data_IF_496059426090
#
_entry.id   IF_496059426090
#
_cell.length_a   1.000
_cell.length_b   1.000
_cell.length_c   1.000
_cell.angle_alpha   90.00
_cell.angle_beta   90.00
_cell.angle_gamma   90.00
#
_symmetry.space_group_name_H-M   'P 1'
#
loop_
_entity.id
_entity.type
_entity.pdbx_description
1 polymer ?
#
# COMPACT_ATOMS: atom_id res chain seq x y z
N UNK A 1 -3.91 -26.26 -13.68
CA UNK A 1 -3.53 -26.22 -12.04
C UNK A 1 -4.58 -27.03 -11.00
N UNK A 2 -3.81 -28.03 -10.43
CA UNK A 2 -4.52 -28.65 -9.58
C UNK A 2 -4.94 -27.73 -8.45
N UNK A 3 -6.79 -27.91 -8.68
CA UNK A 3 -7.21 -27.44 -7.51
C UNK A 3 -6.86 -27.71 -6.07
N UNK A 4 -6.60 -26.84 -5.25
CA UNK A 4 -6.11 -27.57 -4.33
C UNK A 4 -7.54 -27.06 -3.35
N UNK A 5 -7.53 -27.60 -2.26
CA UNK A 5 -8.99 -27.81 -1.15
C UNK A 5 -8.82 -26.06 -0.73
N UNK A 6 -10.27 -25.30 -0.25
CA UNK A 6 -10.49 -24.39 0.62
C UNK A 6 -9.84 -24.28 1.32
N UNK A 7 -9.43 -25.31 2.65
CA UNK A 7 -8.64 -25.56 3.98
C UNK A 7 -6.78 -25.37 3.36
N UNK A 8 -6.70 -25.77 2.62
CA UNK A 8 -5.24 -25.51 1.74
C UNK A 8 -4.75 -24.20 1.72
N UNK A 9 -5.77 -23.50 0.91
CA UNK A 9 -5.45 -22.46 0.54
C UNK A 9 -5.43 -21.73 1.54
N UNK A 10 -6.40 -21.68 2.66
CA UNK A 10 -6.12 -21.04 3.97
C UNK A 10 -5.23 -20.95 4.65
N UNK A 11 -4.90 -22.27 4.89
CA UNK A 11 -3.50 -22.23 5.61
C UNK A 11 -2.38 -21.74 5.27
N UNK A 12 -2.47 -21.73 4.03
CA UNK A 12 -1.03 -21.76 3.05
C UNK A 12 -1.18 -20.11 2.72
N UNK A 13 -2.00 -19.40 2.89
CA UNK A 13 -2.20 -18.07 3.21
C UNK A 13 -2.00 -17.53 4.46
N UNK A 14 -2.46 -18.24 5.61
CA UNK A 14 -2.34 -17.73 6.68
C UNK A 14 -0.89 -17.76 7.22
N UNK A 15 0.15 -18.97 6.07
CA UNK A 15 1.65 -19.26 6.85
C UNK A 15 2.05 -17.97 6.45
N UNK A 16 2.48 -18.43 4.86
CA UNK A 16 3.32 -17.48 3.85
C UNK A 16 2.66 -15.87 4.15
N UNK A 17 1.25 -15.53 5.04
CA UNK A 17 1.20 -14.35 5.68
C UNK A 17 2.50 -13.83 6.62
N UNK A 18 2.17 -15.10 7.65
CA UNK A 18 2.65 -14.27 8.82
C UNK A 18 4.24 -14.60 8.41
N UNK A 19 4.86 -15.63 7.98
CA UNK A 19 6.28 -15.67 8.09
C UNK A 19 6.43 -14.42 7.10
N UNK A 20 5.95 -14.27 5.69
CA UNK A 20 6.54 -13.10 5.05
C UNK A 20 6.47 -11.13 5.63
N UNK A 21 5.21 -11.58 6.36
CA UNK A 21 4.72 -10.03 6.99
C UNK A 21 6.23 -9.71 8.59
N UNK A 22 6.30 -10.75 9.02
CA UNK A 22 6.70 -10.94 10.58
C UNK A 22 8.75 -10.71 9.46
N UNK A 23 9.32 -11.22 8.53
CA UNK A 23 10.13 -10.83 8.18
C UNK A 23 10.90 -9.66 7.36
N UNK A 24 9.32 -8.80 6.83
CA UNK A 24 9.31 -7.70 5.86
C UNK A 24 9.52 -6.63 7.54
N UNK A 25 8.68 -7.01 8.96
CA UNK A 25 8.73 -6.24 10.06
C UNK A 25 10.14 -6.16 10.59
N UNK A 26 10.58 -7.25 10.50
CA UNK A 26 12.18 -6.91 11.16
C UNK A 26 13.30 -7.00 10.26
N UNK A 27 13.24 -6.77 9.20
CA UNK A 27 13.90 -5.54 7.59
C UNK A 27 13.54 -4.66 7.78
N UNK A 28 12.58 -4.08 7.72
CA UNK A 28 12.18 -2.69 8.06
C UNK A 28 12.93 -1.93 9.65
N UNK A 29 12.87 -2.79 10.74
CA UNK A 29 13.10 -2.43 12.08
C UNK A 29 15.22 -2.23 11.76
N UNK A 30 15.42 -2.67 11.15
CA UNK A 30 17.05 -2.94 10.92
C UNK A 30 17.00 -1.76 9.87
N UNK A 31 16.59 -1.55 8.77
CA UNK A 31 16.11 -0.21 8.23
C UNK A 31 16.69 0.69 8.41
N UNK A 32 15.29 1.13 9.57
CA UNK A 32 14.67 2.06 10.27
C UNK A 32 16.52 2.27 10.71
N UNK A 33 16.82 1.50 12.10
CA UNK A 33 17.97 1.53 12.65
C UNK A 33 18.93 1.85 11.83
N UNK A 34 19.50 1.83 10.63
CA UNK A 34 20.41 2.04 10.10
C UNK A 34 20.22 3.88 9.38
N UNK A 35 18.95 3.64 9.21
CA UNK A 35 18.60 5.52 8.61
C UNK A 35 18.71 6.00 10.04
N UNK A 36 18.50 6.17 10.65
CA UNK A 36 18.44 6.74 12.01
C UNK A 36 20.24 6.97 12.22
N UNK A 37 20.90 5.93 12.00
CA UNK A 37 22.15 6.43 12.81
C UNK A 37 22.88 7.16 11.21
N UNK A 38 22.83 7.22 10.34
CA UNK A 38 23.51 7.16 8.99
C UNK A 38 23.12 8.74 8.68
N UNK A 39 21.86 9.27 8.82
CA UNK A 39 20.94 10.47 8.44
C UNK A 39 20.88 11.52 9.40
N UNK A 40 20.69 12.46 9.45
CA UNK A 40 20.35 13.43 10.35
C UNK A 40 18.74 13.23 11.28
N UNK A 41 18.44 14.01 12.16
CA UNK A 41 17.16 13.53 12.67
C UNK A 41 16.19 14.46 11.72
N UNK A 42 16.32 15.24 11.00
CA UNK A 42 15.62 16.30 9.55
C UNK A 42 15.15 15.21 9.07
N UNK A 43 16.30 14.25 8.12
CA UNK A 43 15.59 13.38 7.24
C UNK A 43 14.43 12.12 7.72
N UNK A 44 14.43 12.11 9.21
CA UNK A 44 13.63 11.41 10.07
C UNK A 44 12.29 12.27 10.25
N UNK A 45 12.66 13.40 10.35
CA UNK A 45 11.08 14.08 10.40
C UNK A 45 10.50 14.04 9.31
N UNK A 46 11.11 14.37 8.00
CA UNK A 46 10.94 14.44 6.73
C UNK A 46 10.19 13.51 6.50
N UNK A 47 10.41 12.39 6.66
CA UNK A 47 10.24 10.64 5.98
C UNK A 47 8.90 10.37 7.17
N UNK A 48 8.66 10.59 7.92
CA UNK A 48 7.37 10.60 8.65
C UNK A 48 6.30 11.67 8.52
N UNK A 49 6.54 12.91 8.26
CA UNK A 49 5.63 14.00 7.45
C UNK A 49 5.32 13.37 6.45
N UNK A 50 6.01 12.96 5.21
CA UNK A 50 5.55 13.07 3.98
C UNK A 50 4.76 11.38 3.98
N UNK A 51 5.40 10.97 4.77
CA UNK A 51 4.52 9.11 4.83
C UNK A 51 2.98 9.51 5.18
N UNK A 52 2.97 10.17 6.34
CA UNK A 52 1.56 10.43 6.72
C UNK A 52 0.42 11.67 5.96
N UNK A 53 1.15 12.47 5.19
CA UNK A 53 0.69 13.33 4.26
C UNK A 53 -0.28 12.55 3.01
N UNK A 54 0.69 11.89 2.34
CA UNK A 54 0.87 10.62 1.33
C UNK A 54 -0.05 9.76 1.96
N UNK A 55 -0.56 9.65 3.04
CA UNK A 55 -1.20 8.44 3.46
C UNK A 55 -2.72 9.24 3.57
N UNK A 56 -2.80 10.06 3.97
CA UNK A 56 -3.84 11.35 3.83
C UNK A 56 -4.47 11.05 2.46
N UNK A 57 -3.70 11.77 1.53
CA UNK A 57 -4.11 11.55 0.38
C UNK A 57 -4.47 10.48 -0.61
N UNK A 58 -4.12 9.26 0.36
CA UNK A 58 -4.28 8.13 0.13
C UNK A 58 -6.03 7.54 0.13
N UNK A 59 -6.81 8.34 0.76
CA UNK A 59 -7.62 8.28 1.24
C UNK A 59 -8.98 7.71 -0.10
N UNK A 60 -8.61 8.54 -0.63
CA UNK A 60 -8.93 8.44 -1.92
C UNK A 60 -9.14 6.89 -3.12
N UNK A 61 -8.02 5.68 -2.19
CA UNK A 61 -8.69 4.26 -2.71
C UNK A 61 -8.61 3.40 -1.86
N UNK A 62 -9.25 4.10 -0.28
CA UNK A 62 -9.71 3.26 0.78
C UNK A 62 -11.08 2.68 0.49
N UNK A 63 -11.27 1.78 0.20
CA UNK A 63 -12.62 0.70 0.67
C UNK A 63 -12.91 0.40 -0.99
N UNK A 64 -11.92 1.14 -2.20
CA UNK A 64 -12.28 0.07 -3.37
C UNK A 64 -12.12 -1.01 -3.56
N UNK A 65 -10.98 -1.46 -2.93
CA UNK A 65 -10.38 -2.75 -3.17
C UNK A 65 -11.18 -3.36 -2.66
N UNK A 66 -11.33 -3.57 -1.49
CA UNK A 66 -12.55 -4.32 -0.86
C UNK A 66 -13.77 -4.53 -1.05
N UNK A 67 -14.24 -3.71 -1.55
CA UNK A 67 -15.65 -3.24 -2.26
C UNK A 67 -15.93 -4.03 -3.92
N UNK A 68 -14.41 -4.15 -4.68
CA UNK A 68 -14.16 -4.97 -6.05
C UNK A 68 -14.24 -6.29 -5.68
N UNK A 69 -13.47 -6.70 -4.51
CA UNK A 69 -13.12 -8.15 -4.82
C UNK A 69 -14.45 -8.63 -3.68
N UNK A 70 -15.73 -7.96 -3.15
CA UNK A 70 -16.74 -8.69 -2.86
C UNK A 70 -17.49 -8.48 -4.46
N UNK A 71 -17.56 -7.41 -5.13
CA UNK A 71 -17.66 -7.47 -6.30
C UNK A 71 -17.28 -9.14 -7.22
N UNK A 72 -16.44 -9.11 -7.56
CA UNK A 72 -15.90 -10.48 -8.31
C UNK A 72 -16.21 -11.53 -7.35
N UNK A 73 -16.41 -11.91 -6.18
CA UNK A 73 -16.37 -12.90 -5.58
C UNK A 73 -18.09 -14.33 -6.33
N UNK A 74 -19.10 -13.61 -6.80
CA UNK A 74 -20.13 -13.62 -7.33
C UNK A 74 -19.28 -14.07 -9.04
N UNK A 75 -19.07 -13.72 -9.41
CA UNK A 75 -18.61 -13.50 -11.50
C UNK A 75 -17.46 -14.75 -10.92
N UNK A 76 -16.90 -15.26 -10.15
CA UNK A 76 -15.68 -16.05 -10.15
C UNK A 76 -15.81 -17.40 -9.79
N UNK A 77 -17.41 -17.59 -8.75
CA UNK A 77 -17.79 -18.74 -8.44
C UNK A 77 -18.56 -19.33 -9.48
N UNK A 78 -19.61 -18.34 -10.59
CA UNK A 78 -20.40 -18.29 -11.49
C UNK A 78 -19.48 -18.57 -13.03
N UNK A 79 -18.28 -18.44 -12.59
CA UNK A 79 -17.04 -18.61 -13.58
C UNK A 79 -17.47 -17.83 -15.06
N UNK A 80 -18.15 -16.58 -14.91
CA UNK A 80 -18.28 -15.44 -16.09
C UNK A 80 -17.29 -14.86 -15.79
N UNK A 81 -16.66 -15.29 -16.97
CA UNK A 81 -15.33 -14.53 -17.21
C UNK A 81 -15.50 -12.87 -17.84
N UNK A 82 -16.98 -12.72 -18.65
CA UNK A 82 -16.93 -11.49 -19.15
C UNK A 82 -17.10 -10.36 -17.64
N UNK A 83 -18.13 -10.90 -17.17
CA UNK A 83 -18.77 -10.06 -16.12
C UNK A 83 -17.26 -9.58 -14.81
N UNK A 84 -16.09 -10.69 -15.20
CA UNK A 84 -14.88 -10.34 -14.41
C UNK A 84 -13.63 -9.12 -15.15
N UNK A 85 -13.83 -9.67 -16.35
CA UNK A 85 -13.36 -8.62 -17.45
C UNK A 85 -13.61 -7.22 -17.12
N UNK A 86 -15.20 -6.73 -17.32
CA UNK A 86 -15.57 -5.72 -17.40
C UNK A 86 -15.44 -5.63 -15.86
N UNK A 87 -15.42 -5.73 -14.73
CA UNK A 87 -15.14 -5.45 -13.45
C UNK A 87 -13.72 -4.98 -13.55
N UNK A 88 -12.76 -5.84 -13.71
CA UNK A 88 -11.62 -5.50 -13.74
C UNK A 88 -11.07 -4.18 -14.56
N UNK A 89 -11.87 -3.89 -15.84
CA UNK A 89 -11.83 -2.79 -16.79
C UNK A 89 -12.17 -1.38 -15.59
N UNK A 90 -13.28 -1.42 -14.83
CA UNK A 90 -13.56 -0.04 -14.23
C UNK A 90 -13.07 -0.14 -13.35
N UNK A 91 -12.30 -1.19 -12.33
CA UNK A 91 -10.78 -1.51 -11.44
C UNK A 91 -9.59 -0.09 -12.10
N UNK A 92 -9.44 -0.89 -13.26
CA UNK A 92 -8.27 -0.83 -14.07
C UNK A 92 -8.84 1.49 -13.79
N UNK A 93 -9.45 1.62 -14.17
CA UNK A 93 -9.95 3.20 -14.97
C UNK A 93 -10.04 4.11 -13.50
N UNK A 94 -10.90 3.62 -12.13
CA UNK A 94 -10.91 3.75 -10.84
C UNK A 94 -9.36 4.15 -10.43
N UNK A 95 -8.74 3.26 -10.58
CA UNK A 95 -7.19 3.22 -9.81
C UNK A 95 -6.42 4.34 -10.46
N UNK A 96 -6.47 4.64 -11.85
CA UNK A 96 -5.66 5.47 -12.66
C UNK A 96 -6.26 6.82 -12.76
N UNK A 97 -7.69 7.09 -11.64
CA UNK A 97 -8.49 8.08 -11.64
C UNK A 97 -7.50 8.81 -10.48
N UNK A 98 -7.84 7.83 -9.73
CA UNK A 98 -6.95 7.98 -8.14
C UNK A 98 -5.35 8.29 -8.53
N UNK A 99 -4.74 7.59 -9.21
CA UNK A 99 -3.53 7.76 -9.21
C UNK A 99 -3.02 9.27 -9.49
N UNK A 100 -3.95 9.79 -10.66
CA UNK A 100 -4.04 11.17 -11.16
C UNK A 100 -4.62 12.05 -10.30
N UNK A 101 -5.65 12.00 -9.46
CA UNK A 101 -6.01 12.65 -8.35
C UNK A 101 -4.65 12.71 -7.01
N UNK A 102 -4.45 11.53 -6.66
CA UNK A 102 -2.92 11.84 -6.04
C UNK A 102 -1.63 12.92 -6.46
N UNK A 103 -1.55 12.73 -7.84
CA UNK A 103 -0.75 13.41 -8.05
C UNK A 103 -0.66 14.68 -8.21
N UNK A 104 -1.60 15.15 -8.40
CA UNK A 104 -2.72 16.51 -8.64
C UNK A 104 -2.56 17.08 -7.15
N UNK A 105 -3.15 16.35 -6.19
CA UNK A 105 -3.27 17.05 -5.10
C UNK A 105 -1.96 16.82 -4.23
N UNK A 106 -0.89 16.19 -4.85
CA UNK A 106 0.30 16.37 -4.00
C UNK A 106 1.16 17.37 -4.17
N UNK A 107 0.84 17.56 -5.89
CA UNK A 107 1.39 18.96 -6.31
C UNK A 107 0.82 20.34 -5.74
N UNK A 108 -0.23 20.01 -5.85
CA UNK A 108 -1.04 21.69 -4.96
C UNK A 108 -0.51 21.61 -3.64
N UNK A 109 0.29 20.31 -3.18
CA UNK A 109 0.70 20.30 -1.61
C UNK A 109 2.03 21.35 -1.32
N UNK A 110 2.60 21.50 -2.64
CA UNK A 110 3.93 22.28 -2.75
C UNK A 110 4.11 23.40 -2.11
N UNK A 111 3.69 24.54 -2.51
CA UNK A 111 3.65 25.43 -1.95
C UNK A 111 3.32 25.63 -0.15
N UNK A 112 2.37 24.46 0.09
CA UNK A 112 2.53 24.16 1.66
C UNK A 112 3.09 23.76 2.63
N UNK A 113 4.01 23.36 1.94
CA UNK A 113 5.24 22.09 2.64
C UNK A 113 6.09 22.89 3.74
N UNK A 114 6.19 24.54 3.59
CA UNK A 114 6.97 25.30 4.67
C UNK A 114 5.77 25.78 5.84
N UNK A 115 4.28 25.43 5.54
CA UNK A 115 3.63 25.64 6.84
C UNK A 115 3.45 24.58 7.31
N UNK A 116 3.50 23.40 6.62
CA UNK A 116 3.43 22.06 7.46
C UNK A 116 4.44 21.61 8.32
N UNK A 117 5.79 22.87 8.32
CA UNK A 117 7.42 22.34 9.03
C UNK A 117 7.60 23.70 9.80
N UNK A 118 6.96 23.67 11.24
CA UNK A 118 7.31 25.14 12.30
C UNK A 118 8.78 25.05 12.10
N UNK A 119 9.60 24.29 12.12
CA UNK A 119 11.21 24.81 11.75
C UNK A 119 11.51 23.94 10.38
N UNK A 120 11.69 24.71 9.57
CA UNK A 120 12.29 23.80 8.24
C UNK A 120 13.42 23.17 8.65
N UNK A 121 13.75 22.06 8.73
CA UNK A 121 15.05 21.04 8.44
C UNK A 121 15.95 21.69 7.43
N UNK A 122 17.45 21.90 8.10
CA UNK A 122 18.58 22.15 7.19
C UNK A 122 18.73 20.89 6.22
N UNK A 123 17.73 20.61 5.01
CA UNK A 123 17.98 19.26 4.08
C UNK A 123 17.91 19.76 2.56
N UNK A 124 18.85 19.37 2.32
CA UNK A 124 19.36 19.53 0.82
C UNK A 124 18.03 18.42 -0.43
N UNK A 125 17.31 19.67 -0.73
CA UNK A 125 16.57 19.34 -2.07
C UNK A 125 15.56 18.72 -1.68
N UNK A 126 14.50 18.91 -0.89
CA UNK A 126 13.25 19.02 -0.19
C UNK A 126 12.43 18.88 -0.79
N UNK A 127 12.18 19.82 -1.91
CA UNK A 127 11.34 19.08 -2.73
C UNK A 127 11.43 18.05 -3.74
N UNK A 128 12.79 17.90 -4.37
CA UNK A 128 12.91 16.43 -4.57
C UNK A 128 12.57 15.24 -4.25
N UNK A 129 12.71 15.29 -2.23
CA UNK A 129 12.60 14.52 -1.41
C UNK A 129 10.93 14.15 -1.40
N UNK A 130 10.28 15.33 -1.95
CA UNK A 130 8.94 15.17 -1.48
C UNK A 130 7.90 14.18 -3.38
N UNK A 131 8.75 14.94 -4.19
CA UNK A 131 8.38 14.40 -4.93
C UNK A 131 8.48 12.77 -5.60
N UNK A 132 9.51 12.44 -4.86
CA UNK A 132 9.89 11.08 -4.99
C UNK A 132 8.84 10.47 -4.37
N UNK A 133 8.31 10.63 -3.21
CA UNK A 133 7.90 10.45 -2.15
C UNK A 133 6.33 10.33 -3.00
N UNK A 134 5.96 11.18 -3.90
CA UNK A 134 4.58 11.46 -4.30
C UNK A 134 4.79 10.49 -5.44
N UNK A 135 5.75 10.10 -6.18
CA UNK A 135 5.62 9.35 -7.25
C UNK A 135 5.65 8.12 -7.03
N UNK A 136 6.43 7.60 -5.38
CA UNK A 136 5.98 6.56 -4.68
C UNK A 136 4.73 5.82 -5.08
N UNK A 137 4.25 6.92 -4.44
CA UNK A 137 2.45 7.08 -3.94
C UNK A 137 2.05 6.97 -5.28
N UNK A 138 1.95 7.44 -6.37
CA UNK A 138 1.32 7.08 -7.18
C UNK A 138 1.46 6.42 -8.25
N UNK A 139 2.78 5.67 -8.44
CA UNK A 139 3.24 4.17 -8.80
C UNK A 139 2.84 3.22 -8.36
N UNK A 140 2.46 3.31 -6.85
CA UNK A 140 2.00 2.07 -5.81
C UNK A 140 0.24 1.69 -6.64
N UNK A 141 -0.25 2.91 -7.22
CA UNK A 141 -1.45 2.65 -8.17
C UNK A 141 -1.73 1.83 -8.89
N UNK A 142 -0.39 2.13 -9.88
CA UNK A 142 -0.64 1.61 -11.29
C UNK A 142 -0.23 0.27 -10.89
N UNK A 143 -1.27 -1.13 -12.19
CA UNK A 143 -1.47 -2.50 -11.54
C UNK A 143 -1.55 -2.71 -10.81
N UNK A 144 -2.12 -2.36 -9.53
CA UNK A 144 -2.28 -2.99 -7.97
C UNK A 144 -3.88 -3.76 -8.08
N UNK A 145 -4.47 -3.08 -9.32
CA UNK A 145 -6.07 -3.89 -9.63
C UNK A 145 -5.94 -5.35 -9.86
N UNK A 146 -4.75 -6.10 -10.60
CA UNK A 146 -4.35 -7.10 -11.17
C UNK A 146 -4.48 -7.74 -9.70
N UNK A 147 -3.64 -7.55 -8.59
CA UNK A 147 -3.40 -7.64 -7.38
C UNK A 147 -4.82 -8.70 -7.42
N UNK A 148 -5.61 -7.67 -7.13
CA UNK A 148 -7.19 -7.78 -6.77
C UNK A 148 -7.77 -9.41 -6.83
N UNK A 149 -7.80 -9.19 -7.97
CA UNK A 149 -8.47 -10.34 -8.88
C UNK A 149 -7.87 -11.75 -8.07
N UNK A 150 -6.35 -11.85 -8.14
CA UNK A 150 -5.70 -12.87 -7.33
C UNK A 150 -5.94 -13.22 -6.16
N UNK A 151 -6.43 -12.11 -5.18
CA UNK A 151 -6.84 -12.03 -3.81
C UNK A 151 -8.07 -12.46 -3.64
N UNK A 152 -8.90 -11.80 -4.85
CA UNK A 152 -10.28 -12.70 -5.18
C UNK A 152 -10.64 -14.06 -5.39
N UNK A 153 -9.75 -14.70 -5.79
CA UNK A 153 -9.55 -16.21 -6.04
C UNK A 153 -8.57 -17.24 -5.10
N UNK A 154 -8.72 -16.12 -4.25
CA UNK A 154 -7.99 -16.94 -2.61
C UNK A 154 -6.68 -17.18 -2.52
N UNK A 155 -5.74 -16.43 -3.69
CA UNK A 155 -4.42 -16.73 -4.07
C UNK A 155 -3.69 -15.82 -2.89
N UNK A 156 -3.97 -15.06 -2.02
CA UNK A 156 -3.16 -14.25 -1.63
C UNK A 156 -1.79 -14.24 -1.08
N UNK A 157 -1.26 -15.47 -0.97
CA UNK A 157 0.05 -15.52 -0.42
C UNK A 157 0.61 -15.28 -1.95
N UNK A 158 0.41 -15.27 -3.21
CA UNK A 158 1.00 -15.02 -3.96
C UNK A 158 1.61 -13.54 -3.76
N UNK A 159 0.32 -12.83 -3.44
CA UNK A 159 0.11 -11.19 -3.24
C UNK A 159 1.15 -10.94 -2.31
N UNK A 160 1.52 -11.28 -1.21
CA UNK A 160 1.97 -11.49 -0.12
C UNK A 160 3.35 -11.29 -0.31
N UNK A 161 4.02 -12.64 -1.13
CA UNK A 161 5.20 -13.10 -1.38
C UNK A 161 5.82 -11.86 -2.62
N UNK A 162 5.16 -11.58 -3.17
CA UNK A 162 5.84 -10.57 -4.26
C UNK A 162 5.81 -9.49 -3.16
N UNK A 163 4.84 -8.82 -2.52
CA UNK A 163 4.57 -7.88 -1.71
C UNK A 163 5.94 -7.49 -0.92
N UNK A 164 6.08 -8.60 0.08
CA UNK A 164 6.65 -8.64 1.26
C UNK A 164 8.12 -9.15 0.25
N UNK A 165 8.24 -10.21 -0.77
CA UNK A 165 9.75 -10.33 -1.12
C UNK A 165 10.20 -9.02 -1.85
N UNK A 166 9.59 -8.04 -2.47
CA UNK A 166 10.40 -6.63 -2.99
C UNK A 166 10.38 -5.76 -1.85
N UNK A 167 10.14 -5.76 -0.83
CA UNK A 167 10.27 -5.15 0.31
C UNK A 167 11.50 -5.27 1.10
N UNK A 168 11.94 -6.25 1.65
CA UNK A 168 12.87 -7.33 2.03
C UNK A 168 14.14 -6.76 0.75
N UNK A 169 13.65 -6.86 -0.28
CA UNK A 169 14.96 -6.64 -1.52
C UNK A 169 15.11 -5.07 -1.66
N UNK A 170 13.69 -4.24 -1.22
CA UNK A 170 14.10 -2.79 -1.13
C UNK A 170 15.02 -2.61 0.09
N UNK A 171 14.59 -3.19 1.41
CA UNK A 171 15.16 -2.48 2.83
C UNK A 171 16.49 -3.24 2.47
N UNK A 172 17.40 -4.49 2.14
CA UNK A 172 18.07 -4.86 2.20
C UNK A 172 19.43 -3.62 0.80
N UNK A 173 18.64 -3.08 -0.20
CA UNK A 173 19.65 -2.49 -1.05
C UNK A 173 19.17 -0.56 -0.49
N UNK A 174 18.36 -0.51 0.53
CA UNK A 174 18.45 0.82 0.97
C UNK A 174 19.19 0.98 2.05
N UNK A 175 19.61 -0.35 2.78
CA UNK A 175 20.71 -0.25 3.56
C UNK A 175 22.01 -0.62 3.53
N UNK A 176 22.37 -1.30 1.77
CA UNK A 176 23.17 -0.87 0.98
C UNK A 176 23.76 0.29 0.91
N UNK A 177 22.82 1.05 0.21
CA UNK A 177 23.06 2.51 -0.10
C UNK A 177 23.62 3.54 0.66
N UNK A 178 22.54 3.46 1.86
CA UNK A 178 22.87 3.97 3.10
C UNK A 178 24.38 3.89 4.00
N UNK A 179 25.03 3.00 3.81
CA UNK A 179 26.11 2.68 4.38
C UNK A 179 26.88 2.76 3.65
N UNK A 180 26.94 2.74 1.72
CA UNK A 180 28.16 3.10 1.15
C UNK A 180 28.07 4.52 1.16
N UNK A 181 26.83 5.22 0.29
CA UNK A 181 26.79 6.66 0.25
C UNK A 181 26.31 7.83 1.23
N UNK A 182 25.42 7.76 2.34
CA UNK A 182 24.64 8.32 3.53
C UNK A 182 23.79 8.80 2.35
N UNK A 183 23.19 8.87 1.65
CA UNK A 183 22.38 9.64 0.54
C UNK A 183 21.28 9.16 0.59
N UNK A 184 20.11 10.38 0.78
CA UNK A 184 18.84 10.04 1.09
C UNK A 184 17.67 10.07 -0.09
N UNK A 185 18.39 10.33 -1.34
CA UNK A 185 17.71 10.60 -2.66
C UNK A 185 17.50 9.11 -3.17
N UNK A 186 18.75 8.42 -2.99
CA UNK A 186 19.56 7.30 -4.01
C UNK A 186 18.49 6.22 -2.96
N UNK A 187 18.34 6.33 -1.46
CA UNK A 187 17.45 5.71 -0.94
C UNK A 187 15.84 5.42 -1.23
N UNK A 188 15.62 6.96 -1.44
CA UNK A 188 14.11 7.30 -1.88
C UNK A 188 13.73 6.76 -3.81
N UNK A 189 14.57 6.41 -4.48
CA UNK A 189 14.90 6.37 -5.68
C UNK A 189 14.88 4.53 -5.93
N UNK A 190 15.82 4.01 -4.91
CA UNK A 190 15.05 2.51 -4.87
C UNK A 190 13.83 1.91 -4.61
N UNK A 191 13.38 2.94 -3.71
CA UNK A 191 11.71 2.56 -3.18
C UNK A 191 11.06 2.47 -4.36
N UNK A 192 11.11 3.49 -5.09
CA UNK A 192 10.87 3.76 -6.31
C UNK A 192 10.63 2.85 -7.21
N UNK A 193 12.12 2.09 -7.57
CA UNK A 193 12.92 0.85 -8.22
C UNK A 193 11.67 -0.40 -8.09
N UNK A 194 12.19 -0.26 -6.89
CA UNK A 194 11.88 -1.63 -6.51
C UNK A 194 10.01 -1.82 -6.79
N UNK A 195 9.20 -0.58 -6.27
CA UNK A 195 7.19 -0.37 -6.05
C UNK A 195 7.33 -0.74 -7.50
N UNK A 196 8.25 -0.15 -8.33
CA UNK A 196 7.75 -0.51 -10.14
C UNK A 196 7.88 -2.22 -10.65
N UNK A 197 9.30 -2.26 -10.52
CA UNK A 197 9.11 -3.60 -10.32
C UNK A 197 7.94 -4.87 -10.01
N UNK A 198 8.58 -4.42 -8.67
CA UNK A 198 7.22 -5.32 -7.98
C UNK A 198 6.15 -5.28 -8.63
N UNK A 199 5.55 -3.89 -8.86
CA UNK A 199 3.71 -4.19 -9.31
C UNK A 199 3.58 -4.77 -11.00
N UNK A 200 4.89 -4.33 -11.90
CA UNK A 200 4.92 -5.42 -12.73
C UNK A 200 5.47 -6.86 -12.88
N UNK A 201 6.23 -7.25 -11.89
CA UNK A 201 6.58 -8.79 -11.85
C UNK A 201 5.00 -9.45 -11.45
N UNK A 202 4.43 -8.22 -10.21
CA UNK A 202 2.84 -8.78 -10.00
C UNK A 202 2.07 -9.14 -10.98
N UNK A 203 1.91 -8.00 -12.09
CA UNK A 203 0.90 -7.74 -13.04
C UNK A 203 0.82 -8.51 -14.31
N UNK A 204 2.60 -9.09 -14.49
CA UNK A 204 2.77 -10.13 -15.31
C UNK A 204 2.34 -11.54 -14.53
N UNK A 205 2.37 -11.60 -13.21
CA UNK A 205 1.96 -13.08 -13.07
C UNK A 205 0.61 -13.10 -13.01
N UNK A 206 -0.08 -12.06 -12.55
CA UNK A 206 -1.70 -12.00 -12.70
C UNK A 206 -2.30 -12.21 -14.11
N UNK A 207 -1.38 -11.58 -15.31
CA UNK A 207 -1.25 -11.84 -16.64
C UNK A 207 -1.52 -13.35 -17.25
N UNK A 208 -0.69 -14.54 -16.35
CA UNK A 208 -0.26 -15.38 -16.76
C UNK A 208 -1.03 -16.38 -16.03
N UNK A 209 -1.88 -16.07 -14.62
CA UNK A 209 -2.79 -17.07 -14.21
C UNK A 209 -4.32 -16.84 -14.75
N UNK A 210 -4.31 -15.73 -15.35
CA UNK A 210 -5.47 -14.92 -15.69
C UNK A 210 -5.78 -14.44 -17.51
N UNK A 211 -5.55 -15.50 -18.30
CA UNK A 211 -4.39 -14.88 -19.78
C UNK A 211 -6.12 -13.75 -20.44
N UNK A 212 -7.31 -14.13 -19.91
CA UNK A 212 -8.19 -13.73 -20.57
C UNK A 212 -8.75 -11.88 -19.72
N UNK A 213 -7.46 -11.50 -19.19
CA UNK A 213 -7.57 -10.16 -18.54
C UNK A 213 -6.63 -9.35 -20.56
N UNK A 214 -6.13 -10.20 -20.76
CA UNK A 214 -5.62 -9.24 -22.28
C UNK A 214 -6.38 -9.41 -23.41
N UNK A 215 -7.86 -10.02 -23.29
CA UNK A 215 -8.70 -9.58 -24.21
C UNK A 215 -9.55 -8.42 -23.88
N UNK A 216 -9.37 -7.80 -25.17
CA UNK A 216 -10.29 -6.56 -25.02
C UNK A 216 -11.94 -6.45 -24.70
N UNK A 217 -11.74 -6.13 -23.70
CA UNK A 217 -14.14 -6.28 -23.82
C UNK A 217 -14.63 -4.72 -23.61
N UNK A 218 -15.22 -4.54 -24.13
CA UNK A 218 -16.09 -3.25 -24.79
C UNK A 218 -17.40 -3.19 -24.06
N UNK A 219 -17.70 -3.93 -23.58
CA UNK A 219 -18.82 -4.40 -22.64
C UNK A 219 -18.38 -3.56 -22.11
N UNK A 220 -19.79 -2.84 -20.90
CA UNK A 220 -20.20 -1.89 -19.54
C UNK A 220 -21.11 -2.91 -18.61
N UNK A 221 -21.08 -2.38 -17.51
CA UNK A 221 -21.40 -3.06 -16.28
C UNK A 221 -23.51 -2.51 -16.50
N UNK A 222 -24.59 -2.80 -16.40
CA UNK A 222 -25.42 -2.41 -16.40
C UNK A 222 -25.41 -0.85 -14.89
N UNK A 223 -26.49 0.14 -15.41
CA UNK A 223 -26.27 1.05 -14.69
C UNK A 223 -26.77 0.77 -13.48
N UNK A 224 -27.34 -0.06 -13.29
CA UNK A 224 -27.96 -0.46 -11.49
C UNK A 224 -26.76 -1.34 -10.63
N UNK A 225 -26.07 -1.90 -11.00
CA UNK A 225 -25.27 -2.86 -10.56
C UNK A 225 -23.87 -1.85 -10.53
N UNK A 226 -23.48 -0.65 -11.15
CA UNK A 226 -22.05 0.42 -11.83
C UNK A 226 -23.27 1.40 -10.35
N UNK A 227 -24.24 1.42 -9.78
CA UNK A 227 -24.78 2.48 -8.97
C UNK A 227 -24.31 1.67 -7.12
N UNK A 228 -24.91 -0.01 -7.48
CA UNK A 228 -24.20 -0.39 -6.03
C UNK A 228 -23.16 -0.62 -6.00
N UNK A 229 -22.17 -0.89 -6.35
CA UNK A 229 -20.85 -0.73 -6.27
C UNK A 229 -20.22 0.41 -5.53
N UNK A 230 -20.44 1.38 -6.26
CA UNK A 230 -19.90 2.99 -6.21
C UNK A 230 -20.67 3.14 -4.26
N UNK A 231 -22.14 2.67 -4.36
CA UNK A 231 -22.59 2.62 -2.68
C UNK A 231 -21.97 2.05 -1.86
N UNK A 232 -21.68 1.00 -2.20
CA UNK A 232 -20.82 0.21 -1.24
C UNK A 232 -19.00 1.15 -1.52
N UNK A 233 -18.70 1.38 -2.53
CA UNK A 233 -17.43 2.19 -2.15
C UNK A 233 -17.31 3.07 -1.04
N UNK A 234 -18.53 3.71 -1.36
CA UNK A 234 -18.40 5.31 -0.50
C UNK A 234 -18.84 4.70 1.13
N UNK A 235 -19.90 4.20 1.06
CA UNK A 235 -19.74 3.25 2.52
C UNK A 235 -18.49 3.06 3.18
N UNK A 236 -18.10 2.20 2.39
CA UNK A 236 -16.35 2.03 2.87
C UNK A 236 -15.42 2.94 3.03
N UNK A 237 -15.79 3.84 1.88
CA UNK A 237 -14.60 5.23 2.21
C UNK A 237 -14.81 6.11 3.33
N UNK A 238 -16.22 5.85 3.48
CA UNK A 238 -16.50 6.75 4.85
C UNK A 238 -15.92 6.10 6.47
N UNK A 239 -16.24 4.81 6.42
CA UNK A 239 -15.48 4.10 7.84
C UNK A 239 -14.20 4.45 7.39
N UNK A 240 -13.68 4.33 6.67
CA UNK A 240 -11.57 4.46 6.75
C UNK A 240 -11.26 5.65 6.85
N UNK A 241 -12.66 6.74 6.23
CA UNK A 241 -11.43 8.16 6.75
C UNK A 241 -11.72 8.50 7.86
N UNK A 242 -12.74 8.21 8.93
CA UNK A 242 -12.47 8.04 10.21
C UNK A 242 -11.02 7.42 11.22
N UNK A 243 -10.50 6.18 10.43
CA UNK A 243 -9.59 5.26 10.68
C UNK A 243 -8.15 6.08 10.09
N UNK A 244 -8.29 6.86 8.83
CA UNK A 244 -6.90 7.48 8.51
C UNK A 244 -7.16 8.81 9.27
N UNK A 245 -7.81 9.51 9.40
CA UNK A 245 -7.58 10.55 10.38
C UNK A 245 -6.92 10.55 12.01
N UNK A 246 -7.58 9.35 12.20
CA UNK A 246 -7.20 9.03 14.00
C UNK A 246 -5.29 8.63 13.36
N UNK A 247 -5.52 7.66 12.67
CA UNK A 247 -4.09 7.11 12.75
C UNK A 247 -2.91 7.71 11.74
N UNK A 248 -2.96 8.56 10.96
CA UNK A 248 -2.29 9.70 10.34
C UNK A 248 -2.14 11.18 10.33
N UNK A 249 -2.68 11.67 11.40
CA UNK A 249 -2.48 13.35 11.62
C UNK A 249 -1.20 13.59 12.94
N UNK A 250 -0.82 12.22 13.55
CA UNK A 250 -0.21 12.68 14.54
C UNK A 250 1.13 13.66 14.14
N UNK A 251 2.10 13.35 13.02
CA UNK A 251 3.38 13.16 12.81
C UNK A 251 2.94 15.00 12.16
N UNK A 252 1.98 14.83 11.44
CA UNK A 252 1.32 16.42 10.74
C UNK A 252 0.96 17.59 12.23
N UNK A 253 0.38 17.05 13.17
CA UNK A 253 0.35 18.17 13.87
C UNK A 253 1.37 18.42 14.91
N UNK A 254 2.23 17.29 14.98
CA UNK A 254 3.84 17.45 16.06
C UNK A 254 4.44 18.07 14.75
N UNK A 255 4.47 17.91 13.47
CA UNK A 255 5.67 18.72 13.15
C UNK A 255 5.03 20.25 12.48
N UNK A 256 3.96 20.16 12.73
CA UNK A 256 3.37 21.66 12.54
C UNK A 256 2.89 22.76 14.01
N UNK A 257 2.76 21.85 14.92
CA UNK A 257 2.53 23.06 15.79
C UNK A 257 4.02 22.66 17.23
N UNK A 258 4.85 21.31 17.11
CA UNK A 258 5.90 21.36 17.75
C UNK A 258 7.28 21.48 16.98
N UNK A 259 7.63 20.62 15.83
CA UNK A 259 8.44 21.12 14.81
C UNK A 259 9.17 19.35 14.25
N UNK A 260 9.40 19.50 13.81
CA UNK A 260 9.73 18.62 12.38
C UNK A 260 10.80 17.11 13.54
N UNK A 261 11.56 17.89 13.91
CA UNK A 261 12.46 17.03 14.84
C UNK A 261 11.73 15.67 15.85
N UNK A 262 10.80 16.94 16.70
CA UNK A 262 9.72 15.93 17.32
C UNK A 262 8.78 14.91 17.01
N UNK A 263 8.05 15.51 15.65
CA UNK A 263 7.60 14.44 14.56
C UNK A 263 8.82 13.14 14.06
N UNK A 264 9.96 13.18 13.81
CA UNK A 264 10.68 12.06 13.73
C UNK A 264 11.08 11.29 15.03
N UNK A 265 11.04 11.88 15.97
CA UNK A 265 11.05 11.31 17.36
C UNK A 265 9.88 10.27 17.57
N UNK A 266 8.68 10.71 17.84
CA UNK A 266 7.38 9.98 17.53
C UNK A 266 7.09 9.41 16.38
N UNK A 267 7.74 9.36 15.23
CA UNK A 267 7.83 7.88 14.00
C UNK A 267 8.43 6.90 14.26
N UNK A 268 9.59 7.09 15.39
CA UNK A 268 10.07 6.20 15.85
C UNK A 268 9.35 5.62 17.05
N UNK A 269 8.89 5.92 17.78
CA UNK A 269 8.05 5.02 18.86
C UNK A 269 6.94 4.85 18.17
N UNK A 270 6.04 5.31 17.05
CA UNK A 270 5.15 4.84 16.38
C UNK A 270 5.36 3.55 15.62
N UNK A 271 6.44 3.28 14.85
CA UNK A 271 6.95 2.07 14.42
C UNK A 271 6.97 0.95 14.95
N UNK A 272 7.37 1.02 16.37
CA UNK A 272 7.63 0.11 17.17
C UNK A 272 6.21 -0.27 17.60
N UNK A 273 5.10 0.21 18.28
CA UNK A 273 3.88 0.30 18.42
C UNK A 273 3.06 0.12 17.14
N UNK A 274 3.15 0.05 16.17
CA UNK A 274 2.71 -0.39 14.56
C UNK A 274 3.01 -1.79 14.41
N UNK A 275 4.29 -2.31 14.65
CA UNK A 275 4.97 -3.43 14.16
C UNK A 275 4.06 -4.40 15.07
N UNK A 276 4.24 -4.20 16.62
CA UNK A 276 3.68 -4.85 17.81
C UNK A 276 2.03 -5.37 17.31
N UNK A 277 1.49 -4.08 17.21
CA UNK A 277 0.01 -3.58 16.64
C UNK A 277 -0.29 -4.82 15.00
N UNK A 278 0.34 -4.87 14.16
CA UNK A 278 0.91 -5.31 13.08
C UNK A 278 0.77 -6.97 13.21
N UNK A 279 1.58 -7.58 14.38
CA UNK A 279 1.49 -9.13 14.67
C UNK A 279 0.32 -9.80 15.18
N UNK A 280 -0.15 -8.65 16.30
CA UNK A 280 -1.49 -8.38 16.99
C UNK A 280 -2.36 -9.16 15.72
N UNK A 281 -2.72 -8.21 15.19
CA UNK A 281 -3.96 -7.83 14.01
C UNK A 281 -3.74 -9.44 13.03
N UNK A 282 -2.31 -9.62 13.05
CA UNK A 282 -2.17 -10.81 12.07
C UNK A 282 -2.72 -12.04 12.89
N UNK A 283 -2.00 -12.75 14.21
CA UNK A 283 -2.40 -13.38 15.01
C UNK A 283 -4.18 -13.48 15.29
N UNK A 284 -4.78 -12.51 15.47
CA UNK A 284 -6.61 -12.00 15.30
C UNK A 284 -7.19 -12.73 14.13
N UNK A 285 -6.55 -12.21 12.97
CA UNK A 285 -6.86 -12.79 11.60
C UNK A 285 -7.07 -14.31 11.90
N UNK A 286 -6.27 -14.68 12.01
CA UNK A 286 -6.14 -16.92 12.31
C UNK A 286 -6.77 -17.27 13.22
N UNK A 287 -6.92 -16.56 14.29
CA UNK A 287 -7.95 -17.25 14.98
C UNK A 287 -9.46 -17.20 14.93
N UNK A 288 -9.50 -15.76 14.03
CA UNK A 288 -11.35 -15.25 13.20
C UNK A 288 -11.73 -16.93 11.98
N UNK A 289 -10.02 -16.67 11.11
CA UNK A 289 -10.69 -18.00 10.33
C UNK A 289 -10.84 -18.74 10.91
N UNK A 290 -10.10 -19.35 12.25
CA UNK A 290 -10.48 -20.70 12.82
C UNK A 290 -12.08 -20.98 13.27
N UNK A 291 -12.46 -19.60 14.13
CA UNK A 291 -14.06 -19.65 14.53
C UNK A 291 -14.96 -19.35 13.60
N UNK A 292 -14.94 -18.75 12.56
CA UNK A 292 -15.26 -18.63 11.62
C UNK A 292 -15.89 -20.13 10.47
N UNK A 293 -15.18 -20.93 11.05
CA UNK A 293 -15.31 -22.62 10.56
C UNK A 293 -15.94 -23.12 11.14
N UNK A 294 -16.42 -22.52 12.57
CA UNK A 294 -16.81 -23.80 13.31
C UNK A 294 -18.30 -23.51 13.80
N UNK A 295 -19.01 -22.58 12.92
CA UNK A 295 -20.39 -22.15 12.68
C UNK A 295 -20.72 -21.96 11.19
#
# INVERSE_FOLDING_TARGET
>A
LKQKSRTEYSVMNTTVAFLAQTLAIFMGFFTRVVFTRTLSEGYVGINGLFTDILNILSLSELGVGTAITYALYAPIVRRDIKKQQILMRMFRNFYRITAGFVLLAGLCLIPFLDILMKDRPDVNHLIIIYLLYLLNSVVSYLLIYKKTLVDAHQMNYITVMYHNGFLVLQDILQIMVLFLTRNFILFLVIAVICTIIGNICMSRKADRLFPYLKEPCKEQLPQEERHDILRNVKAMLMHKIGNVVVNNTDNLLISSFVGIISAGIYSNYYLIIGSVRQVLEQAMLGVAASVGNLG
#
